data_IF_297702003078
#
_entry.id   IF_297702003078
#
_cell.length_a   1.000
_cell.length_b   1.000
_cell.length_c   1.000
_cell.angle_alpha   90.00
_cell.angle_beta   90.00
_cell.angle_gamma   90.00
#
_symmetry.space_group_name_H-M   'P 1'
#
loop_
_entity.id
_entity.type
_entity.pdbx_description
1 polymer ?
#
# COMPACT_ATOMS: atom_id res chain seq x y z
N UNK A 1 1.30 5.72 -2.20
CA UNK A 1 1.34 6.42 -0.96
C UNK A 1 -0.18 7.27 -1.10
N UNK A 2 -1.46 6.34 -0.09
CA UNK A 2 -3.19 6.92 0.02
C UNK A 2 -2.81 7.93 1.28
N UNK A 3 -3.52 8.83 0.98
CA UNK A 3 -4.47 9.57 1.91
C UNK A 3 -4.14 9.39 3.86
N UNK A 4 -3.96 8.24 4.25
CA UNK A 4 -4.41 7.44 5.48
C UNK A 4 -2.37 7.56 5.71
N UNK A 5 -2.00 7.06 4.91
CA UNK A 5 -0.03 7.32 5.19
C UNK A 5 0.19 8.10 5.42
N UNK A 6 -0.01 9.55 4.14
CA UNK A 6 0.40 10.86 5.18
C UNK A 6 0.33 11.12 6.26
N UNK A 7 -1.15 11.19 6.55
CA UNK A 7 -1.60 11.07 8.06
C UNK A 7 -1.01 10.67 9.28
N UNK A 8 -0.53 8.94 8.51
CA UNK A 8 0.24 8.54 10.01
C UNK A 8 1.29 9.17 10.18
N UNK A 9 2.24 9.37 9.04
CA UNK A 9 3.41 9.92 8.72
C UNK A 9 3.41 11.26 9.55
N UNK A 10 2.75 12.32 9.22
CA UNK A 10 2.63 13.34 9.74
C UNK A 10 2.67 12.94 11.68
N UNK A 11 1.87 11.98 12.18
CA UNK A 11 1.76 12.33 13.28
C UNK A 11 2.89 10.85 13.89
N UNK A 12 3.32 9.78 13.10
CA UNK A 12 4.35 9.36 13.81
C UNK A 12 6.02 9.78 13.40
N UNK A 13 6.34 10.30 12.05
CA UNK A 13 7.27 10.78 11.90
C UNK A 13 7.73 9.63 11.07
N UNK A 14 8.62 9.84 9.54
CA UNK A 14 9.20 9.16 8.67
C UNK A 14 9.95 7.70 9.09
N UNK A 15 10.91 8.65 10.13
CA UNK A 15 11.44 7.69 10.35
C UNK A 15 11.27 6.52 11.33
N UNK A 16 9.77 6.10 11.70
CA UNK A 16 9.10 5.61 12.58
C UNK A 16 7.48 4.72 10.86
N UNK A 17 7.68 5.10 9.85
CA UNK A 17 7.13 4.31 9.29
C UNK A 17 8.15 3.77 7.89
N UNK A 18 7.31 3.07 7.17
CA UNK A 18 8.52 2.26 5.64
C UNK A 18 7.24 3.06 4.73
N UNK A 19 7.58 4.01 3.99
CA UNK A 19 6.49 3.78 3.38
C UNK A 19 7.35 4.03 1.69
N UNK A 20 6.52 3.43 0.81
CA UNK A 20 7.15 3.00 -0.44
C UNK A 20 5.77 3.53 -1.39
N UNK A 21 6.29 3.06 -3.11
CA UNK A 21 5.36 3.18 -4.31
C UNK A 21 5.30 5.08 -4.53
N UNK A 22 4.48 4.73 -5.58
CA UNK A 22 3.85 6.02 -5.92
C UNK A 22 3.35 7.16 -4.99
N UNK A 23 3.27 8.61 -4.96
CA UNK A 23 2.86 9.70 -4.40
C UNK A 23 1.77 9.55 -5.34
N UNK A 24 0.67 9.98 -4.53
CA UNK A 24 -0.70 10.32 -5.07
C UNK A 24 -0.82 11.38 -6.34
N UNK A 25 0.23 12.20 -6.46
CA UNK A 25 0.41 13.05 -7.68
C UNK A 25 0.49 12.44 -8.82
N UNK A 26 2.11 11.48 -8.42
CA UNK A 26 1.96 10.46 -9.63
C UNK A 26 1.10 9.51 -10.05
N UNK A 27 0.37 9.14 -9.26
CA UNK A 27 -1.00 8.33 -9.62
C UNK A 27 -2.04 9.13 -10.79
N UNK A 28 -2.25 10.18 -9.98
CA UNK A 28 -3.21 10.96 -11.06
C UNK A 28 -2.47 11.65 -12.01
N UNK A 29 -0.77 11.60 -12.27
CA UNK A 29 -0.23 12.43 -13.35
C UNK A 29 -0.47 11.08 -14.48
N UNK A 30 -0.01 9.79 -13.93
CA UNK A 30 -0.39 8.48 -14.67
C UNK A 30 -2.07 7.71 -15.12
N UNK A 31 -2.46 8.74 -14.33
CA UNK A 31 -4.65 8.23 -14.76
C UNK A 31 -4.47 9.57 -15.83
N UNK A 32 -4.12 10.39 -15.99
CA UNK A 32 -4.62 11.51 -16.24
C UNK A 32 -3.81 11.80 -18.04
N UNK A 33 -2.83 11.59 -17.87
CA UNK A 33 -1.91 11.36 -18.90
C UNK A 33 -1.44 10.43 -19.70
N UNK A 34 -1.78 8.91 -19.10
CA UNK A 34 -1.25 7.89 -19.29
C UNK A 34 0.43 7.27 -19.21
N UNK A 35 1.27 6.77 -19.62
CA UNK A 35 2.75 6.64 -20.05
C UNK A 35 2.94 5.23 -19.27
N UNK A 36 2.44 5.02 -18.09
CA UNK A 36 2.25 3.47 -17.68
C UNK A 36 1.72 2.18 -18.27
N UNK A 37 3.09 1.58 -18.80
CA UNK A 37 2.81 0.07 -19.35
C UNK A 37 3.33 -0.87 -18.43
N UNK A 38 2.76 -2.17 -17.53
CA UNK A 38 2.85 -3.32 -17.05
C UNK A 38 3.66 -4.09 -17.71
N UNK A 39 3.30 -3.96 -19.13
CA UNK A 39 4.24 -5.05 -20.11
C UNK A 39 5.78 -4.42 -20.38
N UNK A 40 5.96 -3.51 -20.30
CA UNK A 40 7.30 -2.79 -20.58
C UNK A 40 7.88 -3.27 -18.90
N UNK A 41 7.18 -2.70 -17.86
CA UNK A 41 7.78 -3.45 -17.19
C UNK A 41 8.20 -4.78 -16.64
N UNK A 42 7.35 -5.65 -16.99
CA UNK A 42 7.56 -7.45 -17.48
C UNK A 42 8.66 -7.69 -18.29
N UNK A 43 8.79 -6.71 -18.74
CA UNK A 43 9.88 -7.30 -20.28
C UNK A 43 10.65 -7.04 -19.98
N UNK A 44 11.47 -5.73 -19.14
CA UNK A 44 12.53 -5.02 -18.74
C UNK A 44 13.26 -5.47 -17.34
N UNK A 45 12.03 -6.10 -16.28
CA UNK A 45 12.62 -6.38 -15.34
C UNK A 45 12.54 -7.87 -15.14
N UNK A 46 13.59 -8.16 -14.80
CA UNK A 46 13.75 -9.72 -14.56
C UNK A 46 13.26 -10.51 -13.09
N UNK A 47 13.28 -9.63 -12.10
CA UNK A 47 12.46 -9.89 -10.91
C UNK A 47 11.16 -10.08 -11.37
N UNK A 48 10.39 -8.68 -11.59
CA UNK A 48 8.90 -8.68 -11.82
C UNK A 48 8.69 -9.88 -12.81
N UNK A 49 9.58 -10.30 -14.04
CA UNK A 49 8.94 -11.04 -14.67
C UNK A 49 9.66 -12.77 -14.21
N UNK A 50 10.25 -12.40 -12.96
CA UNK A 50 10.31 -14.26 -12.52
C UNK A 50 9.37 -14.66 -11.66
N UNK A 51 8.70 -13.64 -10.61
CA UNK A 51 7.80 -13.24 -9.49
C UNK A 51 6.47 -13.83 -10.20
N UNK A 52 5.87 -13.15 -11.65
CA UNK A 52 5.14 -13.09 -12.55
C UNK A 52 4.85 -14.35 -12.70
N UNK A 53 5.85 -15.09 -13.20
CA UNK A 53 5.66 -16.25 -13.96
C UNK A 53 5.59 -17.49 -13.17
N UNK A 54 5.85 -17.40 -11.95
CA UNK A 54 5.18 -17.88 -11.30
C UNK A 54 4.11 -18.20 -10.58
N UNK A 55 3.39 -17.33 -10.96
CA UNK A 55 1.72 -17.09 -10.42
C UNK A 55 1.18 -18.74 -11.47
N UNK A 56 1.81 -18.73 -12.97
CA UNK A 56 1.28 -19.88 -14.37
C UNK A 56 2.50 -20.77 -14.39
N UNK A 57 3.50 -21.02 -13.47
CA UNK A 57 4.24 -21.94 -14.14
C UNK A 57 3.99 -23.05 -13.17
N UNK A 58 3.19 -23.04 -11.78
CA UNK A 58 3.20 -24.50 -11.36
C UNK A 58 3.93 -24.12 -9.71
N UNK A 59 4.90 -23.28 -9.70
CA UNK A 59 5.87 -23.28 -8.36
C UNK A 59 4.51 -22.66 -7.05
N UNK A 60 3.64 -22.18 -7.11
CA UNK A 60 2.61 -21.59 -6.12
C UNK A 60 1.73 -23.28 -6.28
N UNK A 61 1.36 -23.88 -7.23
CA UNK A 61 0.19 -24.56 -7.31
C UNK A 61 0.44 -25.53 -8.48
N UNK A 62 1.48 -26.57 -7.55
CA UNK A 62 1.70 -27.76 -8.63
C UNK A 62 0.88 -28.13 -9.46
N UNK A 63 -0.60 -28.68 -8.37
CA UNK A 63 -1.42 -29.73 -9.25
C UNK A 63 -2.40 -28.55 -10.14
N UNK A 64 -2.32 -27.55 -9.97
CA UNK A 64 -3.48 -26.58 -10.77
C UNK A 64 -2.69 -25.20 -11.11
N UNK A 65 -1.54 -24.95 -12.39
CA UNK A 65 -1.17 -23.74 -12.28
C UNK A 65 -1.87 -22.84 -13.05
N UNK A 66 -3.19 -23.48 -13.25
CA UNK A 66 -4.23 -22.29 -13.91
C UNK A 66 -4.83 -21.38 -13.01
N UNK A 67 -4.60 -21.80 -11.50
CA UNK A 67 -5.57 -20.96 -10.97
C UNK A 67 -4.81 -19.81 -10.55
N UNK A 68 -3.73 -19.36 -10.65
CA UNK A 68 -3.34 -17.71 -10.37
C UNK A 68 -3.32 -17.25 -11.71
N UNK A 69 -3.79 -17.94 -12.54
CA UNK A 69 -3.77 -17.07 -14.00
C UNK A 69 -4.34 -15.82 -14.23
N UNK A 70 -5.84 -15.82 -13.96
CA UNK A 70 -6.47 -14.55 -13.72
C UNK A 70 -6.08 -13.26 -13.15
N UNK A 71 -5.00 -13.64 -11.86
CA UNK A 71 -4.25 -12.64 -11.39
C UNK A 71 -3.14 -12.19 -12.10
N UNK A 72 -2.43 -13.27 -12.94
CA UNK A 72 -1.24 -12.52 -14.41
C UNK A 72 -1.96 -11.84 -14.85
N UNK A 73 -3.23 -12.18 -15.61
CA UNK A 73 -3.78 -11.48 -16.48
C UNK A 73 -4.35 -10.07 -16.32
N UNK A 74 -4.66 -10.12 -14.79
CA UNK A 74 -5.02 -8.70 -14.29
C UNK A 74 -3.71 -7.86 -13.83
N UNK A 75 -3.12 -7.92 -14.19
CA UNK A 75 -1.67 -7.17 -14.18
C UNK A 75 -0.85 -7.07 -15.48
N UNK A 76 -1.31 -7.98 -16.40
CA UNK A 76 -0.59 -7.87 -17.59
C UNK A 76 -1.05 -7.31 -18.84
N UNK A 77 -2.97 -7.48 -18.85
CA UNK A 77 -3.31 -7.32 -19.91
C UNK A 77 -4.73 -6.85 -19.82
N UNK A 78 -5.28 -6.03 -20.62
CA UNK A 78 -6.23 -5.21 -20.61
C UNK A 78 -7.31 -6.02 -20.89
N UNK A 79 -8.62 -6.62 -20.18
CA UNK A 79 -9.81 -6.95 -20.44
C UNK A 79 -10.75 -5.89 -20.69
N UNK A 80 -11.03 -5.82 -22.05
CA UNK A 80 -12.32 -5.03 -22.27
C UNK A 80 -12.83 -3.81 -22.08
N UNK A 81 -12.64 -3.36 -20.76
CA UNK A 81 -12.96 -2.10 -20.37
C UNK A 81 -11.79 -1.59 -18.87
N UNK A 82 -11.05 -2.53 -18.59
CA UNK A 82 -10.24 -2.75 -17.47
C UNK A 82 -8.65 -2.43 -17.87
N UNK A 83 -8.42 -1.23 -17.25
CA UNK A 83 -6.63 -1.04 -17.56
C UNK A 83 -5.81 -2.71 -16.88
N UNK A 84 -4.78 -2.61 -17.46
CA UNK A 84 -4.05 -3.61 -16.77
C UNK A 84 -3.03 -3.29 -15.18
N UNK A 85 -3.12 -3.78 -14.36
CA UNK A 85 -2.18 -3.50 -13.34
C UNK A 85 -2.52 -2.07 -12.89
N UNK A 86 -4.19 -1.58 -12.94
CA UNK A 86 -4.90 -0.56 -12.52
C UNK A 86 -4.23 0.08 -10.67
N UNK A 87 -3.63 -1.09 -9.70
CA UNK A 87 -3.18 0.09 -8.92
C UNK A 87 -1.46 0.10 -9.00
N UNK A 88 -0.72 -0.36 -10.09
CA UNK A 88 0.60 0.41 -10.41
C UNK A 88 1.20 -0.43 -9.24
N UNK A 89 0.70 -2.50 -9.30
CA UNK A 89 1.49 -2.54 -8.64
C UNK A 89 3.06 -3.23 -8.89
N UNK A 90 3.12 -3.51 -10.44
CA UNK A 90 4.86 -3.35 -10.79
C UNK A 90 5.49 -2.34 -11.04
N UNK A 91 4.58 -1.46 -11.37
CA UNK A 91 5.79 0.16 -10.94
C UNK A 91 5.64 0.39 -9.48
N UNK A 92 5.10 -0.30 -8.45
CA UNK A 92 5.82 0.25 -7.08
C UNK A 92 7.13 -1.44 -6.39
N UNK A 93 7.07 -2.47 -7.09
CA UNK A 93 7.51 -3.32 -7.33
C UNK A 93 9.02 -3.20 -6.57
N UNK A 94 10.16 -2.42 -7.27
CA UNK A 94 11.03 -2.17 -6.63
C UNK A 94 10.92 -1.03 -5.19
N UNK A 95 10.39 -0.45 -5.25
CA UNK A 95 9.95 0.53 -4.32
C UNK A 95 9.53 -0.21 -2.63
N UNK A 96 9.14 -1.05 -2.71
CA UNK A 96 8.40 -2.17 -2.07
C UNK A 96 9.85 -3.01 -1.79
N UNK A 97 10.01 -3.96 -2.70
CA UNK A 97 11.65 -4.41 -2.55
C UNK A 97 12.62 -3.69 -1.47
N UNK A 98 13.24 -2.08 -1.48
CA UNK A 98 13.47 -1.82 -0.91
C UNK A 98 13.30 -0.99 0.46
N UNK A 99 11.70 -0.68 0.44
CA UNK A 99 11.30 -1.21 1.78
C UNK A 99 11.77 -1.77 2.78
N UNK A 100 11.11 -3.27 1.73
CA UNK A 100 11.40 -3.99 2.58
C UNK A 100 13.12 -4.83 3.39
N UNK A 101 13.89 -4.38 2.82
CA UNK A 101 15.31 -4.30 3.01
C UNK A 101 15.57 -3.32 4.36
N UNK A 102 14.94 -2.64 4.43
CA UNK A 102 14.85 -1.28 5.47
C UNK A 102 14.41 -2.26 6.78
N UNK A 103 12.94 -2.70 6.33
CA UNK A 103 12.31 -3.49 7.62
C UNK A 103 13.20 -4.39 8.05
N UNK A 104 13.66 -5.39 7.18
CA UNK A 104 14.48 -6.44 7.54
C UNK A 104 15.81 -5.58 8.70
N UNK A 105 16.52 -4.81 8.22
CA UNK A 105 17.88 -4.05 8.74
C UNK A 105 17.16 -3.50 10.49
N UNK A 106 15.73 -2.47 10.66
CA UNK A 106 15.48 -2.14 11.52
C UNK A 106 15.00 -3.02 12.73
N UNK A 107 14.26 -4.15 12.27
CA UNK A 107 13.89 -5.22 12.54
C UNK A 107 14.76 -5.95 13.91
N UNK A 108 16.21 -6.01 13.41
CA UNK A 108 17.23 -6.43 14.18
C UNK A 108 17.92 -5.20 14.82
N UNK A 109 17.38 -4.49 15.10
CA UNK A 109 17.50 -2.89 16.48
C UNK A 109 16.30 -3.35 17.27
N UNK A 110 16.50 -4.29 17.95
CA UNK A 110 15.02 -4.67 18.50
C UNK A 110 14.67 -3.07 19.61
N UNK A 111 15.77 -2.55 20.19
CA UNK A 111 15.15 -1.13 20.99
C UNK A 111 14.52 -0.36 20.14
N UNK A 112 15.15 0.49 18.98
CA UNK A 112 14.79 1.47 18.31
C UNK A 112 13.21 0.72 17.09
N UNK A 113 13.22 -0.83 17.08
CA UNK A 113 11.93 -1.15 16.49
C UNK A 113 10.60 -0.81 17.67
N UNK A 114 11.12 -1.35 18.83
CA UNK A 114 10.05 -1.80 19.86
C UNK A 114 10.31 -0.02 20.15
N UNK A 115 10.40 1.01 20.20
CA UNK A 115 10.32 3.06 20.04
C UNK A 115 9.70 3.07 19.09
N UNK A 116 9.56 2.85 18.29
CA UNK A 116 8.51 3.31 16.61
C UNK A 116 7.59 2.50 16.78
N UNK A 117 7.64 1.07 17.63
CA UNK A 117 6.09 0.71 18.04
C UNK A 117 4.98 1.55 19.26
N UNK A 118 6.38 1.82 19.63
CA UNK A 118 5.63 2.63 21.18
C UNK A 118 4.89 3.98 20.50
N UNK A 119 6.23 4.66 19.68
CA UNK A 119 5.06 5.94 19.42
C UNK A 119 4.14 5.64 18.32
N UNK A 120 4.35 4.34 17.60
CA UNK A 120 2.79 4.08 16.52
C UNK A 120 1.25 3.79 17.34
N UNK A 121 2.22 3.55 18.61
CA UNK A 121 0.57 3.39 19.19
C UNK A 121 0.35 4.34 19.87
N UNK A 122 1.37 4.99 20.17
CA UNK A 122 0.97 7.00 20.88
C UNK A 122 0.50 7.43 20.25
N UNK A 123 0.72 7.57 19.06
CA UNK A 123 -0.27 8.32 18.24
C UNK A 123 -1.60 8.27 17.93
N UNK A 124 -2.06 6.79 17.79
CA UNK A 124 -3.09 5.96 17.08
C UNK A 124 -4.51 6.45 17.24
N UNK A 125 -4.58 7.42 18.30
CA UNK A 125 -5.47 7.96 18.86
C UNK A 125 -6.36 9.10 18.13
N UNK A 126 -5.39 9.42 17.09
CA UNK A 126 -5.95 10.84 15.97
C UNK A 126 -7.14 9.94 15.28
N UNK A 127 -6.55 8.16 15.34
CA UNK A 127 -7.03 7.28 14.30
C UNK A 127 -8.22 6.97 14.72
N UNK A 128 -8.89 6.98 16.04
CA UNK A 128 -9.87 6.42 16.64
C UNK A 128 -11.17 6.75 16.02
N UNK A 129 -11.96 5.86 16.10
CA UNK A 129 -13.72 6.03 15.91
C UNK A 129 -14.24 7.25 16.82
N UNK A 130 -14.27 7.08 18.32
CA UNK A 130 -14.41 8.40 19.29
C UNK A 130 -14.51 9.47 19.12
N UNK A 131 -12.76 9.75 18.24
CA UNK A 131 -12.62 10.52 18.06
C UNK A 131 -13.44 11.74 16.71
N UNK A 132 -13.63 10.34 15.53
CA UNK A 132 -14.11 10.70 14.38
C UNK A 132 -15.65 11.44 14.65
N UNK A 133 -15.63 10.30 15.63
CA UNK A 133 -17.63 10.83 16.02
C UNK A 133 -17.94 11.93 16.88
N UNK A 134 -16.71 12.35 17.51
CA UNK A 134 -16.77 13.34 18.43
C UNK A 134 -16.53 15.28 17.30
N UNK A 135 -15.68 14.48 16.72
CA UNK A 135 -15.87 15.62 15.35
C UNK A 135 -17.04 16.15 15.07
N UNK A 136 -17.75 14.98 14.37
CA UNK A 136 -18.80 14.98 13.73
C UNK A 136 -20.06 15.54 14.49
N UNK A 137 -20.13 15.05 16.17
CA UNK A 137 -20.90 15.57 16.91
C UNK A 137 -20.72 17.01 16.64
N UNK A 138 -19.29 17.50 17.50
CA UNK A 138 -19.05 18.90 17.32
C UNK A 138 -19.29 19.90 16.22
N UNK A 139 -18.60 19.80 15.01
CA UNK A 139 -18.61 20.41 13.69
C UNK A 139 -19.55 19.89 12.57
N UNK A 140 -20.62 18.98 12.62
CA UNK A 140 -21.16 19.12 11.44
C UNK A 140 -23.09 18.77 12.35
N UNK A 141 -22.88 18.04 13.38
CA UNK A 141 -24.21 17.89 14.04
C UNK A 141 -24.47 18.47 15.05
N UNK A 142 -23.83 19.68 15.62
CA UNK A 142 -24.07 20.04 16.91
C UNK A 142 -24.86 19.82 18.23
N UNK A 143 -24.38 18.20 18.01
CA UNK A 143 -25.67 17.83 19.22
C UNK A 143 -24.86 17.72 20.56
N UNK A 144 -25.48 18.45 21.78
CA UNK A 144 -25.13 18.18 23.08
C UNK A 144 -25.13 16.78 23.90
N UNK A 145 -24.08 16.30 24.65
CA UNK A 145 -23.78 15.02 24.79
C UNK A 145 -24.85 14.86 25.98
N UNK A 146 -25.57 13.74 26.20
CA UNK A 146 -26.77 12.99 26.72
C UNK A 146 -26.14 12.60 27.77
N UNK A 147 -26.35 13.27 29.04
CA UNK A 147 -25.86 12.50 30.28
C UNK A 147 -26.96 11.64 30.90
N UNK A 148 -26.75 10.08 30.74
CA UNK A 148 -27.49 9.19 31.53
C UNK A 148 -27.66 9.52 32.86
N UNK A 149 -28.31 9.54 33.75
CA UNK A 149 -28.34 9.46 34.86
C UNK A 149 -28.71 7.47 35.41
#
# INVERSE_FOLDING_TARGET
>A
MDGANVEIVEEVGEENAFIFGLSAQEVINYENHGGYDPMEIFNNDQDVRKVLMQLINGTFAPGDPELFRPLYHSLLNTQCTAKADTYFILKDFKSYAEAQKRVEAAYRDEDNWAKSAILNVACSGKFTSDRTIQQYVDEIWHLDKVVLK
#
